data_IF_133320095931
#
_entry.id   IF_133320095931
#
_cell.length_a   1.000
_cell.length_b   1.000
_cell.length_c   1.000
_cell.angle_alpha   90.00
_cell.angle_beta   90.00
_cell.angle_gamma   90.00
#
_symmetry.space_group_name_H-M   'P 1'
#
loop_
_entity.id
_entity.type
_entity.pdbx_description
1 polymer ?
#
# COMPACT_ATOMS: atom_id res chain seq x y z
N UNK A 1 0.24 5.61 11.56
CA UNK A 1 -1.12 5.95 12.58
C UNK A 1 -1.06 4.60 13.63
N UNK A 2 -1.22 4.74 14.58
CA UNK A 2 -1.15 3.30 15.48
C UNK A 2 -2.36 3.68 16.96
N UNK A 3 -2.80 5.06 16.74
CA UNK A 3 -3.28 5.52 18.79
C UNK A 3 -4.83 4.52 18.67
N UNK A 4 -5.00 4.06 18.17
CA UNK A 4 -6.05 2.90 18.17
C UNK A 4 -5.36 1.22 18.69
N UNK A 5 -4.59 1.52 17.94
CA UNK A 5 -3.80 -0.03 18.66
C UNK A 5 -4.58 -0.86 19.85
N UNK A 6 -4.00 -0.34 21.17
CA UNK A 6 -4.86 -1.13 21.90
C UNK A 6 -6.06 -1.77 21.80
N UNK A 7 -7.09 -1.02 21.46
CA UNK A 7 -8.72 -1.05 21.64
C UNK A 7 -8.69 -2.24 20.28
N UNK A 8 -8.15 -2.30 19.05
CA UNK A 8 -8.34 -3.09 18.08
C UNK A 8 -7.69 -4.37 18.07
N UNK A 9 -6.63 -4.36 19.29
CA UNK A 9 -6.07 -5.79 20.13
C UNK A 9 -6.82 -6.15 20.76
N UNK A 10 -7.73 -5.69 22.04
CA UNK A 10 -8.40 -6.11 23.07
C UNK A 10 -9.61 -6.40 21.91
N UNK A 11 -10.45 -5.92 20.72
CA UNK A 11 -11.32 -6.53 20.02
C UNK A 11 -10.79 -7.82 19.09
N UNK A 12 -9.81 -8.19 18.69
CA UNK A 12 -9.31 -8.93 18.18
C UNK A 12 -9.31 -10.23 19.21
N UNK A 13 -8.44 -9.95 20.31
CA UNK A 13 -8.28 -11.22 21.33
C UNK A 13 -10.05 -11.41 21.45
N UNK A 14 -10.60 -10.46 22.48
CA UNK A 14 -11.80 -10.75 22.79
C UNK A 14 -12.91 -11.74 21.56
N UNK A 15 -12.94 -11.27 20.79
CA UNK A 15 -13.82 -11.82 19.29
C UNK A 15 -13.07 -13.39 18.64
N UNK A 16 -11.77 -13.19 18.66
CA UNK A 16 -11.06 -14.33 17.68
C UNK A 16 -11.32 -14.44 16.31
N UNK A 17 -11.97 -13.53 15.52
CA UNK A 17 -11.85 -13.76 13.83
C UNK A 17 -10.81 -14.79 13.33
N UNK A 18 -11.28 -15.67 12.66
CA UNK A 18 -10.64 -15.93 11.30
C UNK A 18 -9.85 -15.78 10.41
N UNK A 19 -10.51 -14.08 10.14
CA UNK A 19 -9.96 -13.20 9.01
C UNK A 19 -10.10 -11.79 9.56
N UNK A 20 -9.33 -11.17 9.29
CA UNK A 20 -9.67 -9.82 9.74
C UNK A 20 -8.40 -8.62 7.97
N UNK A 21 -10.29 -8.07 7.40
CA UNK A 21 -9.55 -7.03 6.55
C UNK A 21 -9.35 -5.39 7.22
N UNK A 22 -7.95 -5.18 6.32
CA UNK A 22 -7.46 -4.19 7.17
C UNK A 22 -7.18 -3.05 6.16
N UNK A 23 -6.94 -1.72 6.39
CA UNK A 23 -6.51 -1.20 5.40
C UNK A 23 -5.17 -0.49 5.51
N UNK A 24 -4.78 0.70 5.38
CA UNK A 24 -3.46 1.53 5.46
C UNK A 24 -3.04 1.76 6.94
N UNK A 25 -3.67 0.33 8.05
CA UNK A 25 -2.91 0.26 9.31
C UNK A 25 -2.44 -1.13 8.98
N UNK A 26 -0.56 -0.84 8.77
CA UNK A 26 0.45 -1.54 8.23
C UNK A 26 0.28 -3.07 10.10
N UNK A 27 0.13 -2.29 10.97
CA UNK A 27 0.42 -2.94 12.30
C UNK A 27 -0.89 -3.87 13.07
N UNK A 28 -1.59 -4.25 12.01
CA UNK A 28 -3.15 -4.86 12.15
C UNK A 28 -2.08 -6.55 11.49
N UNK A 29 -1.63 -7.13 10.80
CA UNK A 29 -0.90 -8.08 11.33
C UNK A 29 -0.73 -8.59 12.36
N UNK A 30 -0.12 -7.63 12.84
CA UNK A 30 1.32 -8.29 14.07
C UNK A 30 0.12 -8.82 14.83
N UNK A 31 -0.98 -7.71 15.35
CA UNK A 31 -1.84 -7.57 16.59
C UNK A 31 -3.19 -8.73 16.24
N UNK A 32 -3.18 -9.80 15.26
CA UNK A 32 -3.81 -10.66 14.72
C UNK A 32 -3.28 -12.17 14.45
N UNK A 33 -2.23 -11.80 14.10
CA UNK A 33 -1.02 -12.92 15.10
C UNK A 33 -1.39 -13.86 15.91
N UNK A 34 -0.83 -13.32 17.31
CA UNK A 34 -1.69 -14.19 18.32
C UNK A 34 -2.70 -14.49 18.83
N UNK A 35 -4.10 -14.57 17.57
CA UNK A 35 -5.43 -14.92 17.90
C UNK A 35 -5.48 -15.96 16.47
N UNK A 36 -4.20 -16.06 15.86
CA UNK A 36 -4.51 -16.94 14.75
C UNK A 36 -5.41 -16.69 13.83
N UNK A 37 -5.80 -15.24 13.26
CA UNK A 37 -6.48 -14.93 12.69
C UNK A 37 -5.69 -14.47 11.23
N UNK A 38 -5.96 -14.42 10.23
CA UNK A 38 -5.31 -15.13 8.46
C UNK A 38 -6.24 -13.16 8.48
N UNK A 39 -5.12 -12.14 7.72
CA UNK A 39 -5.05 -10.85 7.35
C UNK A 39 -4.72 -10.73 5.76
N UNK A 40 -6.22 -9.56 5.67
CA UNK A 40 -5.99 -9.15 4.03
C UNK A 40 -5.93 -7.76 3.97
N UNK A 41 -4.76 -6.95 3.55
CA UNK A 41 -4.80 -5.93 3.29
C UNK A 41 -6.25 -5.18 2.06
N UNK A 42 -7.45 -4.84 2.58
CA UNK A 42 -8.24 -4.52 1.59
C UNK A 42 -8.09 -3.00 1.15
N UNK A 43 -7.72 -2.89 0.18
CA UNK A 43 -7.40 -1.17 -0.43
C UNK A 43 -8.18 -0.84 -1.11
N UNK A 44 -9.05 0.24 -1.16
CA UNK A 44 -9.48 0.75 -2.28
C UNK A 44 -9.78 1.19 -3.35
N UNK A 45 -8.09 1.81 -3.60
CA UNK A 45 -7.20 2.03 -4.70
C UNK A 45 -7.05 1.23 -5.76
N UNK A 46 -7.45 1.77 -6.89
CA UNK A 46 -7.32 0.74 -8.29
C UNK A 46 -5.49 -0.12 -8.01
N UNK A 47 -5.72 -0.95 -8.48
CA UNK A 47 -4.90 -1.97 -9.05
C UNK A 47 -3.37 -1.01 -9.90
N UNK A 48 -3.50 -0.30 -10.45
CA UNK A 48 -2.70 0.70 -11.25
C UNK A 48 -2.48 1.82 -10.25
N UNK A 49 -3.14 2.39 -9.56
CA UNK A 49 -2.56 3.11 -8.62
C UNK A 49 -1.58 2.62 -7.86
N UNK A 50 -2.11 1.61 -7.06
CA UNK A 50 -0.43 0.48 -6.22
C UNK A 50 0.38 0.33 -6.96
N UNK A 51 -0.08 0.11 -8.33
CA UNK A 51 1.62 -0.24 -8.78
C UNK A 51 2.45 0.90 -9.49
N UNK A 52 1.50 2.16 -9.80
CA UNK A 52 2.12 3.10 -10.23
C UNK A 52 3.05 3.76 -8.68
N UNK A 53 2.09 4.07 -8.06
CA UNK A 53 3.03 4.93 -7.03
C UNK A 53 3.25 4.47 -5.45
N UNK A 54 3.54 3.29 -5.73
CA UNK A 54 3.52 2.34 -4.61
C UNK A 54 4.86 0.94 -4.98
N UNK A 55 4.92 0.72 -5.84
CA UNK A 55 5.78 -0.58 -6.53
C UNK A 55 6.44 0.09 -7.36
N UNK A 56 7.72 -0.21 -7.33
CA UNK A 56 8.75 -0.43 -6.60
C UNK A 56 8.75 0.63 -5.67
N UNK A 57 8.53 0.79 -4.44
CA UNK A 57 8.53 1.56 -2.83
C UNK A 57 9.94 1.94 -3.44
N UNK A 58 11.11 1.33 -3.32
CA UNK A 58 12.35 1.74 -3.68
C UNK A 58 12.77 2.43 -4.69
N UNK A 59 12.17 2.70 -6.01
CA UNK A 59 12.12 3.32 -7.32
C UNK A 59 11.21 4.13 -7.61
N UNK A 60 10.93 4.47 -6.95
CA UNK A 60 9.72 5.39 -7.01
C UNK A 60 9.61 6.62 -6.19
N UNK A 61 10.14 7.77 -6.52
CA UNK A 61 9.94 9.10 -5.58
C UNK A 61 11.70 9.65 -5.50
N UNK A 62 12.57 8.48 -5.25
CA UNK A 62 13.84 8.78 -5.03
C UNK A 62 14.57 7.78 -5.69
N UNK A 63 15.56 8.50 -6.56
CA UNK A 63 16.59 7.50 -7.09
C UNK A 63 18.07 8.40 -7.28
N UNK A 64 18.72 7.55 -6.46
CA UNK A 64 20.17 8.26 -5.85
C UNK A 64 20.21 8.77 -4.97
N UNK A 65 18.82 9.46 -4.21
CA UNK A 65 19.05 10.56 -3.26
C UNK A 65 18.67 11.71 -3.93
N UNK A 66 17.78 11.75 -5.31
CA UNK A 66 17.34 12.71 -6.16
C UNK A 66 15.77 12.45 -6.19
N UNK A 67 14.54 13.35 -6.04
CA UNK A 67 13.52 13.18 -6.52
C UNK A 67 13.66 12.93 -8.34
N UNK A 68 12.21 12.24 -8.38
CA UNK A 68 12.09 11.28 -10.05
C UNK A 68 11.57 12.97 -10.55
N UNK A 69 11.71 13.04 -11.87
CA UNK A 69 11.19 14.02 -12.63
C UNK A 69 10.07 13.48 -13.20
N UNK A 70 9.33 14.06 -13.30
CA UNK A 70 7.56 13.91 -14.28
C UNK A 70 7.59 12.63 -15.11
N UNK A 71 8.77 13.14 -15.96
CA UNK A 71 8.80 12.03 -17.16
C UNK A 71 9.15 10.71 -16.54
N UNK A 72 10.43 10.84 -15.79
CA UNK A 72 10.47 9.46 -15.04
C UNK A 72 9.51 8.84 -13.90
N UNK A 73 8.59 9.27 -13.82
CA UNK A 73 7.70 9.47 -12.66
C UNK A 73 6.67 8.27 -13.88
N UNK A 74 6.36 8.71 -15.32
CA UNK A 74 5.82 8.07 -16.19
C UNK A 74 6.05 7.10 -16.87
N UNK A 75 7.66 6.78 -16.71
CA UNK A 75 7.61 5.14 -16.92
C UNK A 75 7.13 4.25 -16.35
N UNK A 76 6.56 3.20 -16.87
CA UNK A 76 6.38 2.05 -16.08
C UNK A 76 7.29 1.81 -15.46
N UNK A 77 6.63 0.90 -14.26
CA UNK A 77 7.82 -0.23 -13.16
C UNK A 77 7.95 -1.18 -14.26
N UNK A 78 9.06 -1.87 -14.00
CA UNK A 78 9.46 -3.21 -14.28
C UNK A 78 8.46 -4.18 -14.09
N UNK A 79 7.50 -5.00 -15.23
CA UNK A 79 6.87 -5.90 -14.77
C UNK A 79 5.32 -5.80 -15.05
N UNK A 80 5.07 -4.07 -15.11
CA UNK A 80 3.87 -4.05 -15.12
C UNK A 80 2.98 -4.41 -15.97
N UNK A 81 1.96 -4.82 -15.73
CA UNK A 81 1.04 -5.47 -16.57
C UNK A 81 0.14 -4.81 -17.67
N UNK A 82 0.12 -3.59 -17.78
CA UNK A 82 -0.76 -2.95 -18.87
C UNK A 82 -0.01 -2.03 -19.72
N UNK A 83 -0.09 -1.56 -20.54
CA UNK A 83 0.67 -0.60 -21.43
C UNK A 83 -1.04 0.24 -21.54
N UNK A 84 -1.85 -0.12 -21.45
CA UNK A 84 -3.09 1.50 -21.69
C UNK A 84 -3.19 1.52 -20.13
N UNK A 85 -2.97 1.94 -19.23
CA UNK A 85 -3.55 2.29 -18.29
C UNK A 85 -1.74 2.70 -17.43
N UNK A 86 -1.72 4.32 -18.29
CA UNK A 86 -0.37 4.58 -17.97
C UNK A 86 -0.34 5.92 -17.11
N UNK A 87 0.85 6.76 -16.43
CA UNK A 87 0.60 7.37 -15.76
C UNK A 87 1.07 8.93 -16.85
N UNK A 88 0.06 9.61 -17.12
CA UNK A 88 1.40 10.94 -17.85
C UNK A 88 1.57 12.20 -17.36
N UNK A 89 2.30 12.77 -17.70
CA UNK A 89 3.40 13.14 -17.27
C UNK A 89 2.95 14.66 -16.25
N UNK A 90 1.45 14.97 -16.91
CA UNK A 90 0.88 16.01 -16.23
C UNK A 90 0.15 15.40 -14.91
N UNK A 91 -0.26 14.07 -15.01
CA UNK A 91 -0.39 13.49 -13.60
C UNK A 91 0.53 13.53 -12.57
N UNK A 92 1.72 12.55 -13.16
CA UNK A 92 2.90 12.74 -12.26
C UNK A 92 3.14 14.06 -11.61
N UNK A 93 2.55 14.99 -12.03
CA UNK A 93 3.47 16.72 -11.13
C UNK A 93 2.19 16.84 -9.99
N UNK A 94 1.37 16.30 -10.26
CA UNK A 94 0.00 16.77 -8.94
C UNK A 94 -0.27 15.51 -7.99
N UNK A 95 0.69 14.90 -7.38
CA UNK A 95 1.05 13.92 -6.47
C UNK A 95 2.16 14.41 -5.40
#
# INVERSE_FOLDING_TARGET
MNQTRPEEETILRTNKPDLVFYDSADWIPEIAKPVGAKTVCYNTFSAASIALTLVPAEERGIIDGKEMSAEELAKLPLGYPSSKVVLLVHEAKAS
#
